data_IF_571594316413
#
_entry.id   IF_571594316413
#
_cell.length_a   1.000
_cell.length_b   1.000
_cell.length_c   1.000
_cell.angle_alpha   90.00
_cell.angle_beta   90.00
_cell.angle_gamma   90.00
#
_symmetry.space_group_name_H-M   'P 1'
#
loop_
_entity.id
_entity.type
_entity.pdbx_description
1 polymer ?
#
# COMPACT_ATOMS: atom_id res chain seq x y z
N UNK A 1 -52.45 50.58 -33.76
CA UNK A 1 -51.63 49.80 -33.54
C UNK A 1 -51.25 49.61 -32.05
N UNK A 2 -52.02 49.07 -31.38
CA UNK A 2 -51.63 49.05 -29.79
C UNK A 2 -51.31 48.16 -29.39
N UNK A 3 -50.20 47.39 -28.63
CA UNK A 3 -49.74 46.18 -28.33
C UNK A 3 -50.40 46.24 -26.76
N UNK A 4 -51.01 45.34 -26.48
CA UNK A 4 -51.17 44.76 -24.94
C UNK A 4 -50.42 43.83 -24.48
N UNK A 5 -49.46 44.42 -23.49
CA UNK A 5 -48.41 43.76 -22.71
C UNK A 5 -49.35 43.40 -21.79
N UNK A 6 -49.77 41.69 -21.77
CA UNK A 6 -49.69 41.10 -20.87
C UNK A 6 -48.76 40.42 -20.09
N UNK A 7 -48.90 41.14 -18.82
CA UNK A 7 -47.84 40.71 -17.65
C UNK A 7 -48.37 39.58 -17.21
N UNK A 8 -47.81 38.60 -17.28
CA UNK A 8 -47.90 37.20 -16.54
C UNK A 8 -48.02 37.34 -15.14
N UNK A 9 -49.06 36.91 -13.68
CA UNK A 9 -49.18 37.06 -12.50
C UNK A 9 -47.85 36.45 -11.77
N UNK A 10 -46.41 36.63 -11.49
CA UNK A 10 -45.99 36.41 -11.18
C UNK A 10 -46.34 35.60 -9.52
N UNK A 11 -46.06 34.22 -9.73
CA UNK A 11 -46.66 32.93 -8.73
C UNK A 11 -45.34 33.06 -7.79
N UNK A 12 -45.75 33.54 -6.10
CA UNK A 12 -44.68 33.85 -5.57
C UNK A 12 -44.79 32.40 -5.19
N UNK A 13 -43.47 32.04 -4.60
CA UNK A 13 -42.78 30.73 -3.72
C UNK A 13 -43.66 30.32 -2.86
N UNK A 14 -44.51 29.27 -3.01
CA UNK A 14 -45.04 29.02 -1.27
C UNK A 14 -43.41 28.50 0.01
N UNK A 15 -44.28 28.58 1.05
CA UNK A 15 -42.85 28.43 2.21
C UNK A 15 -42.97 26.66 1.95
N UNK A 16 -44.16 26.32 1.64
CA UNK A 16 -43.90 24.79 1.28
C UNK A 16 -42.80 24.70 0.24
N UNK A 17 -43.01 25.18 -0.58
CA UNK A 17 -41.91 24.86 -1.60
C UNK A 17 -40.30 25.34 -1.51
N UNK A 18 -40.00 25.72 -0.66
CA UNK A 18 -38.77 26.31 0.09
C UNK A 18 -38.45 25.29 0.92
N UNK A 19 -39.31 24.69 1.95
CA UNK A 19 -39.08 23.90 2.94
C UNK A 19 -38.82 22.05 1.60
N UNK A 20 -39.59 21.91 0.60
CA UNK A 20 -39.52 20.75 0.14
C UNK A 20 -37.85 20.70 -0.70
N UNK A 21 -37.43 21.83 -1.14
CA UNK A 21 -36.26 22.31 -2.06
C UNK A 21 -34.98 22.31 -0.78
N UNK A 22 -35.54 22.79 0.32
CA UNK A 22 -34.33 22.66 1.53
C UNK A 22 -34.20 20.63 1.69
N UNK A 23 -35.24 19.81 2.09
CA UNK A 23 -35.01 18.53 2.18
C UNK A 23 -34.44 18.12 1.36
N UNK A 24 -35.18 18.29 -0.14
CA UNK A 24 -34.17 17.49 -1.30
C UNK A 24 -32.99 17.55 -1.47
N UNK A 25 -32.43 18.78 -1.37
CA UNK A 25 -30.79 19.13 -1.19
C UNK A 25 -30.16 18.73 -0.42
N UNK A 26 -30.65 18.82 1.27
CA UNK A 26 -30.26 18.23 2.28
C UNK A 26 -30.27 16.71 1.75
N UNK A 27 -30.73 16.08 1.68
CA UNK A 27 -30.39 14.53 1.06
C UNK A 27 -29.29 14.12 0.06
N UNK A 28 -29.33 15.24 -1.30
CA UNK A 28 -28.60 15.62 -2.21
C UNK A 28 -27.00 15.57 -1.36
N UNK A 29 -26.55 16.53 -0.77
CA UNK A 29 -25.61 16.56 0.30
C UNK A 29 -25.24 15.55 0.72
N UNK A 30 -25.86 14.67 1.61
CA UNK A 30 -25.95 13.77 2.96
C UNK A 30 -25.04 12.44 1.03
N UNK A 31 -26.02 12.35 0.38
CA UNK A 31 -25.41 11.30 -0.59
C UNK A 31 -23.77 11.69 -1.02
N UNK A 32 -23.85 13.15 -1.48
CA UNK A 32 -22.64 13.23 -2.09
C UNK A 32 -21.47 13.33 -1.04
N UNK A 33 -21.66 13.63 0.40
CA UNK A 33 -20.58 13.00 1.33
C UNK A 33 -20.14 11.48 1.42
N UNK A 34 -21.63 10.58 1.53
CA UNK A 34 -21.30 9.17 1.66
C UNK A 34 -19.90 8.61 0.45
N UNK A 35 -20.37 9.27 -0.64
CA UNK A 35 -19.54 8.87 -2.22
C UNK A 35 -18.19 9.55 -1.92
N UNK A 36 -17.82 10.76 -1.49
CA UNK A 36 -16.55 11.38 -0.45
C UNK A 36 -15.72 10.29 0.15
N UNK A 37 -16.87 9.78 0.93
CA UNK A 37 -16.02 8.77 1.88
C UNK A 37 -15.46 7.41 1.82
N UNK A 38 -16.33 6.68 0.99
CA UNK A 38 -16.05 5.91 -0.11
C UNK A 38 -14.60 6.15 -0.98
N UNK A 39 -14.79 7.47 -1.88
CA UNK A 39 -13.30 8.01 -2.44
C UNK A 39 -12.42 7.77 -1.70
N UNK A 40 -12.13 8.43 -0.91
CA UNK A 40 -11.09 8.57 -0.06
C UNK A 40 -10.47 7.53 0.73
N UNK A 41 -11.46 6.24 0.85
CA UNK A 41 -10.87 4.98 1.26
C UNK A 41 -10.22 4.14 0.31
N UNK A 42 -10.73 4.43 -1.44
CA UNK A 42 -10.54 3.36 -2.50
C UNK A 42 -8.67 4.14 -2.76
N UNK A 43 -8.88 5.65 -2.68
CA UNK A 43 -7.70 6.47 -3.24
C UNK A 43 -6.64 5.64 -1.72
N UNK A 44 -7.04 5.40 -0.95
CA UNK A 44 -5.69 5.58 0.10
C UNK A 44 -5.63 4.03 -0.16
N UNK A 45 -6.26 3.05 -0.28
CA UNK A 45 -5.67 1.52 -0.20
C UNK A 45 -5.18 1.37 -1.28
N UNK A 46 -5.48 2.03 -2.93
CA UNK A 46 -4.73 2.10 -3.77
C UNK A 46 -3.23 2.94 -3.78
N UNK A 47 -3.51 3.64 -2.83
CA UNK A 47 -1.66 4.36 -2.55
C UNK A 47 -0.80 3.42 -1.69
N UNK A 48 -1.51 2.79 -0.51
CA UNK A 48 -0.75 1.48 -0.19
C UNK A 48 -0.16 0.51 -1.34
N UNK A 49 -1.30 -0.11 -2.04
CA UNK A 49 -0.79 -0.61 -3.35
C UNK A 49 0.51 -0.47 -4.25
N UNK A 50 0.29 0.96 -4.40
CA UNK A 50 1.22 1.78 -5.20
C UNK A 50 2.68 1.82 -4.48
N UNK A 51 2.44 1.79 -3.10
CA UNK A 51 3.91 2.16 -2.50
C UNK A 51 4.40 0.82 -2.00
N UNK A 52 3.66 -0.32 -1.83
CA UNK A 52 4.24 -1.99 -1.65
C UNK A 52 4.92 -2.30 -3.21
N UNK A 53 4.09 -1.87 -4.01
CA UNK A 53 4.94 -2.26 -5.77
C UNK A 53 6.34 -1.80 -5.45
N UNK A 54 6.53 -0.34 -5.38
CA UNK A 54 7.76 0.32 -5.47
C UNK A 54 9.04 0.21 -4.63
N UNK A 55 8.69 -0.22 -3.35
CA UNK A 55 9.01 -1.17 -2.33
C UNK A 55 10.01 -1.94 -2.80
N UNK A 56 8.38 -3.42 -3.25
CA UNK A 56 8.98 -4.82 -4.00
C UNK A 56 10.29 -4.25 -4.90
N UNK A 57 9.87 -3.13 -5.83
CA UNK A 57 10.84 -2.98 -7.13
C UNK A 57 11.93 -2.53 -6.34
N UNK A 58 11.93 -1.77 -5.38
CA UNK A 58 13.55 -1.12 -4.85
C UNK A 58 14.05 -2.43 -3.88
N UNK A 59 13.29 -3.56 -3.26
CA UNK A 59 14.01 -4.85 -2.97
C UNK A 59 14.84 -5.53 -4.18
N UNK A 60 14.00 -5.66 -5.48
CA UNK A 60 14.41 -6.81 -6.06
C UNK A 60 15.59 -5.99 -7.30
N UNK A 61 15.69 -4.44 -7.00
CA UNK A 61 16.62 -4.12 -7.48
C UNK A 61 18.30 -4.26 -7.04
N UNK A 62 18.07 -3.45 -5.71
CA UNK A 62 19.25 -3.93 -4.16
C UNK A 62 19.33 -5.28 -5.08
N UNK A 63 19.03 -6.53 -4.72
CA UNK A 63 18.92 -7.80 -4.91
C UNK A 63 19.87 -8.18 -5.95
N UNK A 64 19.24 -7.85 -7.19
CA UNK A 64 20.27 -7.51 -8.28
C UNK A 64 21.38 -6.95 -8.57
N UNK A 65 21.79 -5.62 -8.13
CA UNK A 65 22.34 -4.88 -7.98
C UNK A 65 23.88 -6.03 -7.07
N UNK A 66 23.39 -6.62 -5.94
CA UNK A 66 24.40 -7.41 -5.39
C UNK A 66 25.15 -8.30 -5.69
N UNK A 67 23.91 -9.05 -6.66
CA UNK A 67 24.24 -10.65 -7.17
C UNK A 67 25.30 -10.04 -8.39
N UNK A 68 25.14 -9.34 -9.08
CA UNK A 68 25.63 -8.45 -10.56
C UNK A 68 27.48 -8.22 -9.61
N UNK A 69 27.28 -7.77 -8.27
CA UNK A 69 28.84 -7.39 -7.65
C UNK A 69 29.46 -8.40 -6.82
N UNK A 70 28.88 -9.49 -5.94
CA UNK A 70 29.48 -10.40 -5.73
C UNK A 70 28.88 -11.75 -5.72
N UNK A 71 27.96 -12.25 -7.09
CA UNK A 71 27.82 -13.75 -7.20
C UNK A 71 26.66 -14.10 -6.53
N UNK A 72 26.20 -15.25 -6.57
CA UNK A 72 25.00 -16.22 -5.90
C UNK A 72 25.63 -16.56 -4.37
N UNK A 73 27.22 -15.95 -4.13
CA UNK A 73 27.15 -16.38 -2.64
C UNK A 73 26.72 -15.31 -1.46
N UNK A 74 25.90 -14.23 -2.13
CA UNK A 74 25.25 -13.57 -1.64
C UNK A 74 23.74 -13.36 -1.55
N UNK A 75 23.05 -14.42 -2.13
CA UNK A 75 21.79 -14.61 -2.11
C UNK A 75 21.27 -14.84 -0.94
N UNK A 76 22.01 -15.80 0.29
CA UNK A 76 21.51 -16.10 1.87
C UNK A 76 21.16 -14.78 2.24
N UNK A 77 21.82 -13.33 2.17
CA UNK A 77 21.13 -12.59 2.32
C UNK A 77 19.93 -11.74 2.27
N UNK A 78 19.47 -12.10 0.73
CA UNK A 78 18.87 -11.39 -0.03
C UNK A 78 17.20 -12.17 0.44
N UNK A 79 17.53 -13.81 1.08
CA UNK A 79 16.54 -14.71 0.92
C UNK A 79 15.70 -14.41 2.54
N UNK A 80 15.22 -13.99 2.67
CA UNK A 80 14.33 -13.82 3.81
C UNK A 80 12.89 -14.80 3.87
N UNK A 81 13.06 -16.16 3.92
CA UNK A 81 11.78 -17.11 3.43
C UNK A 81 10.51 -17.13 4.78
N UNK A 82 11.04 -16.42 5.61
CA UNK A 82 9.80 -15.43 7.14
C UNK A 82 9.69 -14.52 6.53
N UNK A 83 8.22 -14.19 7.18
CA UNK A 83 8.01 -12.62 7.30
C UNK A 83 8.73 -11.83 8.65
N UNK A 84 9.45 -10.62 7.64
CA UNK A 84 9.63 -9.60 8.62
C UNK A 84 8.53 -9.58 9.86
N UNK A 85 9.25 -8.85 11.06
CA UNK A 85 8.65 -8.25 11.97
C UNK A 85 7.78 -7.27 12.03
N UNK A 86 6.44 -7.11 12.28
CA UNK A 86 5.54 -6.48 12.09
C UNK A 86 5.96 -4.55 12.69
N UNK A 87 6.02 -5.24 13.71
CA UNK A 87 7.11 -3.77 14.74
C UNK A 87 8.33 -3.32 14.28
N UNK A 88 7.47 -1.87 13.57
CA UNK A 88 9.59 -1.46 13.34
C UNK A 88 9.99 -0.50 14.44
N UNK A 89 10.49 -1.51 15.39
CA UNK A 89 11.38 -1.01 16.52
C UNK A 89 12.60 -0.34 16.23
N UNK A 90 12.36 1.22 16.13
CA UNK A 90 13.11 2.18 15.54
C UNK A 90 14.56 2.52 16.78
N UNK A 91 13.91 2.11 17.48
CA UNK A 91 15.10 2.48 18.93
C UNK A 91 16.01 0.79 18.62
N UNK A 92 15.97 0.07 17.59
CA UNK A 92 16.36 -1.51 17.62
C UNK A 92 17.00 -1.39 16.18
N UNK A 93 16.40 -0.70 15.45
CA UNK A 93 17.23 -0.74 14.28
C UNK A 93 18.00 0.04 13.50
N UNK A 94 19.41 -1.32 13.08
CA UNK A 94 20.71 -0.85 13.41
C UNK A 94 20.87 0.65 12.82
N UNK A 95 21.87 1.02 13.54
CA UNK A 95 22.55 2.62 13.01
C UNK A 95 22.47 2.29 11.37
N UNK A 96 22.52 4.03 10.73
CA UNK A 96 23.29 3.75 9.46
C UNK A 96 24.24 3.65 9.44
N UNK A 97 25.18 3.54 10.23
CA UNK A 97 26.34 2.72 9.82
C UNK A 97 25.99 1.27 10.07
N UNK A 98 25.90 0.17 8.91
CA UNK A 98 26.79 -0.97 8.69
C UNK A 98 28.15 -0.58 8.65
N UNK A 99 28.84 -0.88 9.58
CA UNK A 99 30.08 -1.04 9.41
C UNK A 99 31.10 -1.41 8.80
N UNK A 100 32.20 -1.08 8.09
CA UNK A 100 32.60 -1.92 7.05
C UNK A 100 33.47 -2.87 8.17
N UNK A 101 32.72 -4.01 7.74
CA UNK A 101 33.32 -5.73 8.54
C UNK A 101 32.10 -6.19 8.32
N UNK A 102 31.18 -5.79 8.60
CA UNK A 102 29.61 -6.67 8.32
C UNK A 102 29.12 -6.29 7.57
N UNK A 103 29.07 -7.36 6.32
CA UNK A 103 28.29 -7.65 4.89
C UNK A 103 27.01 -6.00 4.88
N UNK A 104 27.94 -5.17 4.39
CA UNK A 104 26.88 -4.26 3.51
C UNK A 104 25.27 -4.57 3.36
N UNK A 105 25.43 -5.49 2.78
CA UNK A 105 24.34 -5.77 1.93
C UNK A 105 22.68 -6.50 3.01
N UNK A 106 23.49 -7.73 4.19
CA UNK A 106 22.55 -7.24 5.16
C UNK A 106 22.17 -6.75 5.95
N UNK A 107 22.78 -5.55 5.98
CA UNK A 107 22.10 -3.84 6.60
C UNK A 107 21.06 -3.57 5.67
N UNK A 108 21.31 -3.52 4.21
CA UNK A 108 20.54 -2.73 3.07
C UNK A 108 19.23 -3.08 3.11
N UNK A 109 18.95 -4.73 3.18
CA UNK A 109 18.38 -5.61 2.98
C UNK A 109 17.13 -5.54 4.93
N UNK A 110 17.89 -5.31 5.71
CA UNK A 110 17.60 -4.97 6.96
C UNK A 110 16.19 -3.88 7.30
N UNK A 111 17.28 -3.06 6.42
CA UNK A 111 16.84 -1.23 6.79
C UNK A 111 15.68 -1.14 5.37
N UNK A 112 15.74 -2.13 4.29
CA UNK A 112 14.25 -2.30 3.56
C UNK A 112 13.45 -2.67 3.89
N UNK A 113 13.24 -3.44 4.95
CA UNK A 113 11.89 -4.62 5.86
C UNK A 113 11.98 -2.93 7.05
N UNK A 114 13.01 -2.42 7.54
CA UNK A 114 12.24 -0.77 7.99
C UNK A 114 11.86 -0.30 7.65
N UNK A 115 12.08 -0.11 6.48
CA UNK A 115 11.01 0.79 5.27
C UNK A 115 9.89 0.40 5.22
N UNK A 116 9.90 -0.48 4.73
CA UNK A 116 8.53 -1.07 4.20
C UNK A 116 7.30 -1.24 5.27
N UNK A 117 8.08 -1.07 6.89
CA UNK A 117 6.99 -1.50 7.91
C UNK A 117 6.67 -0.09 8.15
N UNK A 118 7.91 1.04 8.50
CA UNK A 118 7.25 2.30 8.53
C UNK A 118 6.52 2.81 7.38
N UNK A 119 6.64 2.13 5.64
CA UNK A 119 5.80 3.00 5.00
C UNK A 119 3.89 2.83 4.70
N UNK A 120 3.79 1.29 5.17
CA UNK A 120 2.72 0.81 5.30
C UNK A 120 2.15 0.13 6.80
N UNK A 121 1.22 0.58 7.09
CA UNK A 121 0.19 0.04 8.10
C UNK A 121 0.59 -1.59 8.29
N UNK A 122 1.47 -1.79 9.33
CA UNK A 122 1.90 -3.51 9.76
C UNK A 122 2.25 -4.26 9.13
N UNK A 123 3.32 -2.96 7.89
CA UNK A 123 4.35 -3.48 6.61
C UNK A 123 5.16 -4.77 7.05
N UNK A 124 5.00 -5.87 6.55
CA UNK A 124 6.35 -6.80 6.81
C UNK A 124 6.50 -7.31 4.83
N UNK A 125 7.43 -7.87 4.99
CA UNK A 125 8.59 -8.36 3.89
C UNK A 125 8.58 -9.85 3.63
N UNK A 126 8.68 -10.80 2.29
CA UNK A 126 9.06 -11.77 2.61
C UNK A 126 9.77 -12.02 0.93
N UNK A 127 10.76 -12.57 1.54
CA UNK A 127 11.85 -12.62 -0.23
C UNK A 127 11.92 -14.36 -0.23
N UNK A 128 11.64 -15.15 -1.36
CA UNK A 128 11.62 -16.55 -1.54
C UNK A 128 12.50 -17.09 -2.79
N UNK A 129 13.30 -17.39 -3.25
CA UNK A 129 13.57 -18.12 -4.26
C UNK A 129 13.66 -19.32 -4.71
N UNK A 130 13.59 -19.92 -5.62
CA UNK A 130 12.91 -20.92 -6.50
C UNK A 130 13.51 -21.69 -7.98
N UNK A 131 14.29 -22.61 -7.76
CA UNK A 131 15.17 -23.02 -8.94
C UNK A 131 14.13 -22.97 -9.93
N UNK A 132 14.80 -22.10 -11.12
CA UNK A 132 13.75 -22.48 -12.11
C UNK A 132 13.92 -23.81 -13.41
N UNK A 133 13.08 -24.94 -13.84
CA UNK A 133 13.15 -25.83 -14.41
C UNK A 133 14.13 -26.96 -13.73
N UNK A 134 14.70 -26.41 -12.56
CA UNK A 134 15.91 -27.93 -11.59
C UNK A 134 16.94 -27.12 -12.37
N UNK A 135 17.34 -26.05 -13.01
CA UNK A 135 18.13 -25.51 -13.16
C UNK A 135 18.91 -24.55 -11.80
N UNK A 136 19.78 -24.97 -10.94
CA UNK A 136 20.62 -24.15 -9.99
C UNK A 136 21.19 -23.12 -9.98
N UNK A 137 21.54 -22.44 -11.37
CA UNK A 137 22.17 -21.38 -11.62
C UNK A 137 20.48 -20.40 -12.18
N UNK A 138 19.75 -20.59 -12.49
CA UNK A 138 18.18 -20.05 -12.39
C UNK A 138 17.54 -19.93 -11.64
N UNK A 139 17.26 -18.34 -10.86
CA UNK A 139 16.41 -18.52 -9.78
C UNK A 139 15.34 -17.54 -9.91
N UNK A 140 14.22 -17.83 -9.54
CA UNK A 140 12.49 -16.80 -9.65
C UNK A 140 13.13 -16.75 -8.01
N UNK A 141 12.97 -15.24 -8.16
CA UNK A 141 12.65 -14.67 -6.77
C UNK A 141 11.76 -14.13 -6.55
N UNK A 142 10.79 -14.58 -5.08
CA UNK A 142 9.36 -13.59 -4.96
C UNK A 142 9.63 -12.97 -3.83
N UNK A 143 9.21 -11.70 -3.95
CA UNK A 143 9.06 -10.59 -3.37
C UNK A 143 7.23 -11.14 -2.97
N UNK A 144 7.64 -10.89 -1.33
CA UNK A 144 5.92 -10.29 -0.84
C UNK A 144 5.98 -9.32 0.07
N UNK A 145 4.93 -8.43 -0.27
CA UNK A 145 4.66 -7.68 1.13
C UNK A 145 3.17 -7.41 1.71
N UNK A 146 3.49 -7.57 2.47
CA UNK A 146 2.06 -7.80 3.18
C UNK A 146 2.05 -6.37 4.19
N UNK A 147 0.55 -6.13 4.17
CA UNK A 147 0.14 -4.67 5.09
C UNK A 147 -1.27 -4.82 6.01
N UNK A 148 -1.68 -3.99 6.67
CA UNK A 148 -2.85 -4.20 7.30
C UNK A 148 -3.90 -3.20 6.91
N UNK A 149 -4.93 -3.83 5.94
CA UNK A 149 -6.01 -2.70 5.34
C UNK A 149 -7.25 -2.18 6.20
N UNK A 150 -7.39 -3.03 7.05
CA UNK A 150 -8.58 -2.27 8.38
C UNK A 150 -7.67 -1.45 9.33
N UNK A 151 -8.32 -0.30 9.20
CA UNK A 151 -8.51 0.57 10.06
C UNK A 151 -8.94 1.16 11.53
N UNK A 152 -9.68 -0.32 11.50
CA UNK A 152 -10.79 0.02 12.82
C UNK A 152 -9.84 -0.20 14.20
N UNK A 153 -8.66 -0.58 14.27
CA UNK A 153 -7.06 -0.62 14.72
C UNK A 153 -8.16 -2.68 15.78
N UNK A 154 -8.85 -2.82 15.64
CA UNK A 154 -9.52 -4.41 15.00
C UNK A 154 -8.57 -5.43 14.53
N UNK A 155 -7.95 -5.22 13.26
CA UNK A 155 -7.46 -5.77 12.20
C UNK A 155 -6.45 -7.19 12.93
N UNK A 156 -6.64 -8.06 12.72
CA UNK A 156 -5.98 -9.25 13.49
C UNK A 156 -4.60 -9.77 12.70
N UNK A 157 -3.43 -8.89 12.88
CA UNK A 157 -1.74 -9.14 12.07
C UNK A 157 -1.79 -10.64 12.43
N UNK A 158 -1.34 -11.24 11.43
CA UNK A 158 -1.22 -12.60 11.53
C UNK A 158 0.48 -12.98 11.29
N UNK A 159 1.09 -13.72 12.14
CA UNK A 159 2.75 -14.31 11.07
C UNK A 159 2.62 -14.57 9.83
N UNK A 160 1.59 -15.02 9.33
CA UNK A 160 1.23 -15.74 7.85
C UNK A 160 1.06 -14.70 6.91
N UNK A 161 0.32 -13.64 7.17
CA UNK A 161 -0.15 -12.42 6.05
C UNK A 161 -1.28 -13.35 5.44
N UNK A 162 -2.54 -13.62 6.46
CA UNK A 162 -3.38 -14.98 6.24
C UNK A 162 -4.72 -14.34 6.29
N UNK A 163 -4.55 -12.66 7.31
CA UNK A 163 -6.01 -12.56 7.61
C UNK A 163 -6.98 -11.65 6.83
N UNK A 164 -8.45 -11.49 6.68
CA UNK A 164 -9.40 -10.81 5.96
C UNK A 164 -8.64 -9.14 5.82
N UNK A 165 -8.53 -8.93 7.01
CA UNK A 165 -7.36 -7.54 7.21
C UNK A 165 -6.38 -7.13 6.68
N UNK A 166 -5.64 -8.20 5.84
CA UNK A 166 -4.56 -7.69 5.88
C UNK A 166 -4.19 -7.78 4.19
N UNK A 167 -4.07 -7.28 3.08
CA UNK A 167 -3.67 -7.02 1.75
C UNK A 167 -2.03 -7.72 1.19
N UNK A 168 -1.81 -8.63 0.72
CA UNK A 168 -0.54 -9.23 0.01
C UNK A 168 -0.47 -8.76 -1.37
N UNK A 169 0.84 -7.83 -1.57
CA UNK A 169 1.71 -7.94 -2.95
C UNK A 169 2.79 -8.70 -3.18
N UNK A 170 2.60 -9.61 -4.20
CA UNK A 170 3.69 -11.06 -4.78
C UNK A 170 4.11 -10.28 -6.14
N UNK A 171 5.47 -9.91 -5.88
CA UNK A 171 6.21 -9.67 -7.24
C UNK A 171 7.34 -10.61 -7.61
N UNK A 172 6.87 -11.31 -9.00
CA UNK A 172 7.93 -12.50 -9.25
C UNK A 172 9.01 -11.67 -10.37
N UNK A 173 9.99 -12.29 -10.18
CA UNK A 173 11.27 -12.18 -10.91
C UNK A 173 12.56 -12.95 -11.14
N UNK A 174 12.50 -13.13 -12.09
CA UNK A 174 13.90 -14.42 -12.43
C UNK A 174 15.43 -12.98 -11.94
N UNK A 175 16.34 -14.20 -11.78
CA UNK A 175 17.96 -13.72 -11.33
C UNK A 175 18.25 -14.36 -12.20
#
# INVERSE_FOLDING_TARGET
MTTKWQADPERGVSLIEVMVAVLVLSIGLLGMASLMGVSLRNTQSANYRTQAANLAYEYIDTARAYIAIGGGDKLGYILQPAWSAANCDIATAPLYNCGGGLDSLNCDIRRLGDHVCRVLPGGRLRATAVPLGGNPDRLQLTVDICWTDDRSGAGAVTAACNSDSESLFSLVTEL
#
